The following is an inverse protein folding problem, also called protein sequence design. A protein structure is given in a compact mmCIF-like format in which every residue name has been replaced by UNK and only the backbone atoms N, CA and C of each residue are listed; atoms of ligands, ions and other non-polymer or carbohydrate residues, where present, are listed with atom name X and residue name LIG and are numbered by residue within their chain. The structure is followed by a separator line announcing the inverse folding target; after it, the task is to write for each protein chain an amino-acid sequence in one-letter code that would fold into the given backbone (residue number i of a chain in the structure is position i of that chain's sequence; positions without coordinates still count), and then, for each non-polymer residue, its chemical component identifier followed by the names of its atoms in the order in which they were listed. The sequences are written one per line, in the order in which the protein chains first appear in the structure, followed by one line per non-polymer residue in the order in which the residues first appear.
data_IF_452438553537
#
_entry.id   IF_452438553537
#
_cell.length_a   1.000
_cell.length_b   1.000
_cell.length_c   1.000
_cell.angle_alpha   90.00
_cell.angle_beta   90.00
_cell.angle_gamma   90.00
#
_symmetry.space_group_name_H-M   'P 1'
#
loop_
_entity.id
_entity.type
_entity.pdbx_description
1 polymer ?
#
# COMPACT_ATOMS: atom_id res chain seq x y z
N UNK A 1 -13.18 25.13 -11.38
CA UNK A 1 -12.39 25.67 -11.93
C UNK A 1 -11.14 24.73 -12.41
N UNK A 2 -11.10 24.61 -14.13
CA UNK A 2 -10.51 23.98 -14.64
C UNK A 2 -8.55 24.17 -14.79
N UNK A 3 -7.88 23.46 -13.52
CA UNK A 3 -6.21 23.17 -13.38
C UNK A 3 -6.17 22.93 -14.81
N UNK A 4 -5.07 23.92 -15.16
CA UNK A 4 -3.86 23.89 -16.31
C UNK A 4 -3.93 21.99 -16.47
N UNK A 5 -3.68 21.71 -17.68
CA UNK A 5 -3.39 20.05 -18.47
C UNK A 5 -1.99 19.92 -17.67
N UNK A 6 -1.05 21.10 -18.13
CA UNK A 6 -0.15 21.02 -17.48
C UNK A 6 0.50 20.54 -15.88
N UNK A 7 -0.64 20.90 -15.03
CA UNK A 7 -0.21 21.23 -13.35
C UNK A 7 -1.05 19.76 -12.95
N UNK A 8 -2.28 19.68 -13.61
CA UNK A 8 -3.28 18.43 -13.01
C UNK A 8 -2.15 16.96 -13.17
N UNK A 9 -1.91 16.66 -14.18
CA UNK A 9 -0.77 15.11 -14.30
C UNK A 9 0.54 14.97 -13.04
N UNK A 10 0.66 16.02 -12.29
CA UNK A 10 1.34 16.16 -11.12
C UNK A 10 1.01 15.98 -10.27
N UNK A 11 0.00 16.40 -9.75
CA UNK A 11 -1.48 15.36 -8.67
C UNK A 11 -1.52 14.40 -9.09
N UNK A 12 -1.82 13.17 -10.26
CA UNK A 12 -1.58 12.07 -10.06
C UNK A 12 0.08 11.56 -9.46
N UNK A 13 1.03 11.89 -10.13
CA UNK A 13 2.41 11.63 -9.45
C UNK A 13 2.60 11.62 -8.08
N UNK A 14 1.87 12.81 -7.50
CA UNK A 14 1.60 13.09 -5.79
C UNK A 14 0.54 11.97 -4.99
N UNK A 15 -0.21 11.36 -5.90
CA UNK A 15 -1.38 10.56 -5.14
C UNK A 15 -0.87 9.25 -5.76
N UNK A 16 0.22 8.56 -6.90
CA UNK A 16 1.02 7.92 -6.49
C UNK A 16 1.95 7.38 -5.82
N UNK A 17 2.65 8.50 -5.82
CA UNK A 17 3.87 8.46 -4.76
C UNK A 17 2.88 8.16 -2.96
N UNK A 18 1.80 8.69 -2.80
CA UNK A 18 1.17 8.91 -1.37
C UNK A 18 0.85 7.44 -1.34
N UNK A 19 0.55 6.77 -2.44
CA UNK A 19 -0.10 5.10 -2.36
C UNK A 19 1.22 4.29 -2.25
N UNK A 20 1.81 4.28 -2.91
CA UNK A 20 3.23 3.20 -3.03
C UNK A 20 4.08 3.79 -1.45
N UNK A 21 3.86 4.81 -1.12
CA UNK A 21 4.08 4.98 0.53
C UNK A 21 3.59 4.47 1.35
N UNK A 22 2.15 4.72 1.40
CA UNK A 22 1.31 3.47 2.26
C UNK A 22 1.76 1.95 2.10
N UNK A 23 1.62 1.72 1.16
CA UNK A 23 2.08 0.35 0.90
C UNK A 23 3.18 -0.15 1.32
N UNK A 24 4.25 0.43 1.69
CA UNK A 24 5.77 -0.05 1.98
C UNK A 24 5.28 0.46 3.78
N UNK A 25 4.73 1.41 4.13
CA UNK A 25 4.04 1.69 5.49
C UNK A 25 3.32 -0.15 6.27
N UNK A 26 2.68 -0.27 5.77
CA UNK A 26 2.14 -1.47 5.52
C UNK A 26 3.13 -3.26 6.05
N UNK A 27 3.52 -3.05 4.82
CA UNK A 27 4.98 -3.70 4.84
C UNK A 27 5.30 -3.80 6.20
N UNK A 28 5.78 -2.71 6.72
CA UNK A 28 6.63 -2.09 7.96
C UNK A 28 6.40 -2.59 9.16
N UNK A 29 4.66 -2.10 9.22
CA UNK A 29 4.23 -2.57 10.84
C UNK A 29 4.23 -3.94 11.62
N UNK A 30 4.11 -4.91 10.63
CA UNK A 30 3.89 -6.34 11.07
C UNK A 30 5.81 -6.35 11.85
N UNK A 31 6.83 -5.97 10.84
CA UNK A 31 8.24 -6.43 11.23
C UNK A 31 8.58 -5.20 12.72
N UNK A 32 7.88 -3.78 12.71
CA UNK A 32 8.12 -3.15 13.48
C UNK A 32 7.59 -3.42 15.35
N UNK A 33 6.41 -4.11 14.84
CA UNK A 33 5.65 -4.79 15.91
C UNK A 33 5.98 -5.92 16.49
N UNK A 34 6.78 -7.09 15.68
CA UNK A 34 7.06 -8.55 15.80
C UNK A 34 7.47 -8.79 17.22
N UNK A 35 8.21 -7.68 17.92
CA UNK A 35 8.47 -8.07 19.74
C UNK A 35 7.07 -8.23 20.40
N UNK A 36 6.22 -7.09 20.55
CA UNK A 36 4.92 -6.80 20.82
C UNK A 36 3.88 -7.90 20.78
N UNK A 37 4.33 -8.31 19.48
CA UNK A 37 2.81 -9.36 19.14
C UNK A 37 3.66 -10.84 19.20
N UNK A 38 4.89 -10.95 19.42
CA UNK A 38 5.39 -12.25 19.74
C UNK A 38 5.22 -12.76 21.23
N UNK A 39 5.77 -11.55 22.01
CA UNK A 39 5.19 -11.70 23.27
C UNK A 39 3.57 -12.24 23.65
N UNK A 40 2.97 -11.13 22.60
CA UNK A 40 1.13 -11.66 23.33
C UNK A 40 0.93 -12.56 22.67
N UNK A 41 0.97 -13.09 21.28
CA UNK A 41 0.61 -14.48 20.79
C UNK A 41 1.52 -15.76 20.83
N UNK A 42 2.56 -15.50 21.57
CA UNK A 42 3.68 -16.27 21.44
C UNK A 42 4.42 -17.21 20.00
N UNK A 43 4.21 -16.30 19.32
CA UNK A 43 4.91 -16.69 17.84
C UNK A 43 6.49 -17.14 18.23
N UNK A 44 6.40 -18.23 17.44
CA UNK A 44 8.10 -18.34 17.00
C UNK A 44 8.52 -17.29 15.79
N UNK A 45 9.71 -17.30 15.87
CA UNK A 45 10.52 -16.61 14.74
C UNK A 45 10.28 -17.65 13.14
N UNK A 46 10.09 -18.74 13.40
CA UNK A 46 9.29 -19.08 11.83
C UNK A 46 8.46 -19.07 11.75
N UNK A 47 7.10 -18.88 12.64
CA UNK A 47 5.73 -18.13 12.20
C UNK A 47 5.91 -16.65 11.58
N UNK A 48 6.96 -16.23 11.98
CA UNK A 48 6.87 -14.33 11.94
C UNK A 48 7.26 -14.85 10.07
N UNK A 49 8.59 -15.65 9.95
CA UNK A 49 9.44 -15.59 8.94
C UNK A 49 8.26 -16.36 7.67
N UNK A 50 7.44 -17.51 7.77
CA UNK A 50 6.17 -17.84 7.25
C UNK A 50 5.15 -16.90 6.73
N UNK A 51 4.55 -15.66 7.60
CA UNK A 51 3.94 -14.67 7.12
C UNK A 51 4.38 -14.17 6.29
N UNK A 52 5.47 -13.62 6.33
CA UNK A 52 6.65 -13.15 5.21
C UNK A 52 6.41 -13.80 4.36
N UNK A 53 7.04 -14.95 4.02
CA UNK A 53 6.79 -15.67 2.86
C UNK A 53 5.53 -15.60 2.07
N UNK A 54 4.59 -16.24 3.55
CA UNK A 54 3.71 -16.26 2.38
C UNK A 54 3.26 -14.95 1.66
N UNK A 55 3.58 -13.97 2.53
CA UNK A 55 3.20 -12.13 1.92
C UNK A 55 3.64 -12.23 0.40
N UNK A 56 4.87 -13.07 0.69
CA UNK A 56 5.97 -12.65 -0.83
C UNK A 56 5.33 -13.16 -1.91
N UNK A 57 5.07 -14.71 -1.40
CA UNK A 57 3.96 -15.39 -2.41
C UNK A 57 3.33 -15.11 -2.47
N UNK A 58 2.04 -14.67 -2.29
CA UNK A 58 0.72 -13.83 -2.48
C UNK A 58 0.94 -13.02 -3.80
N UNK A 59 1.86 -12.14 -3.26
CA UNK A 59 2.18 -11.03 -4.43
C UNK A 59 2.61 -11.29 -5.50
N UNK A 60 3.43 -12.35 -5.82
CA UNK A 60 4.36 -12.69 -6.75
C UNK A 60 3.63 -13.15 -7.37
N UNK A 61 2.33 -14.07 -7.10
CA UNK A 61 1.43 -14.71 -8.08
C UNK A 61 0.53 -13.85 -8.48
N UNK A 62 -0.26 -12.77 -7.47
CA UNK A 62 -1.03 -12.01 -7.95
C UNK A 62 -0.36 -10.98 -8.75
N UNK A 63 0.80 -10.80 -8.86
CA UNK A 63 1.52 -9.38 -10.03
C UNK A 63 1.73 -10.16 -11.49
N UNK A 64 1.29 -11.68 -11.96
CA UNK A 64 1.11 -12.13 -13.00
C UNK A 64 -0.47 -11.51 -13.47
N UNK A 65 -1.08 -11.50 -13.04
CA UNK A 65 -2.31 -11.00 -12.91
C UNK A 65 -3.17 -9.51 -12.92
N UNK A 66 -2.30 -8.70 -12.19
CA UNK A 66 -2.30 -7.62 -11.72
C UNK A 66 -2.41 -6.51 -13.37
N UNK A 67 -1.60 -7.10 -14.20
CA UNK A 67 -1.81 -6.15 -15.27
C UNK A 67 -3.07 -6.10 -16.57
N UNK A 68 -3.34 -7.21 -16.36
CA UNK A 68 -4.11 -7.63 -16.97
C UNK A 68 -5.64 -7.12 -16.24
N UNK A 69 -5.48 -7.01 -15.21
CA UNK A 69 -6.82 -6.55 -14.36
C UNK A 69 -6.36 -4.96 -14.83
N UNK A 70 -5.78 -4.87 -14.37
CA UNK A 70 -5.96 -3.09 -15.01
C UNK A 70 -5.87 -2.64 -16.17
N UNK A 71 -5.83 -3.13 -17.43
CA UNK A 71 -6.24 -2.88 -18.50
C UNK A 71 -8.01 -3.64 -18.60
N UNK A 72 -7.94 -4.89 -17.85
CA UNK A 72 -9.83 -4.57 -17.64
C UNK A 72 -10.64 -3.56 -17.37
N UNK A 73 -9.78 -3.47 -16.14
CA UNK A 73 -10.99 -2.44 -15.42
C UNK A 73 -10.97 -1.10 -15.14
N UNK A 74 -9.66 -1.07 -16.09
CA UNK A 74 -9.04 0.68 -16.41
C UNK A 74 -8.49 0.76 -15.26
N UNK A 75 -7.53 1.85 -15.27
CA UNK A 75 -6.47 2.53 -14.16
C UNK A 75 -7.04 2.80 -13.00
N UNK A 76 -7.77 4.05 -13.61
CA UNK A 76 -8.48 4.93 -12.13
C UNK A 76 -9.13 3.74 -11.26
N UNK A 77 -10.43 3.00 -11.68
CA UNK A 77 -11.21 2.16 -10.83
C UNK A 77 -10.24 1.17 -10.40
N UNK A 78 -9.00 0.59 -11.14
CA UNK A 78 -8.16 -0.97 -10.79
C UNK A 78 -7.74 -0.21 -9.61
N UNK A 79 -6.60 0.67 -9.97
CA UNK A 79 -5.86 1.29 -8.47
C UNK A 79 -6.29 1.81 -7.37
N UNK A 80 -7.67 2.32 -7.46
CA UNK A 80 -8.27 2.05 -6.05
C UNK A 80 -9.40 1.31 -5.11
N UNK A 81 -9.53 0.22 -6.00
CA UNK A 81 -10.04 -1.42 -5.81
C UNK A 81 -8.57 -1.87 -5.01
N UNK A 82 -7.84 -1.80 -5.58
CA UNK A 82 -6.30 -2.24 -5.16
C UNK A 82 -5.69 -1.74 -3.41
N UNK A 83 -6.26 -0.07 -3.40
CA UNK A 83 -5.50 0.03 -2.32
C UNK A 83 -7.06 0.56 -1.39
N UNK A 84 -8.48 0.33 -1.73
CA UNK A 84 -9.58 -0.26 -0.84
C UNK A 84 -8.62 -1.55 0.03
N UNK A 85 -9.03 -2.28 -1.01
CA UNK A 85 -8.62 -4.08 -0.54
C UNK A 85 -7.35 -3.99 0.21
N UNK A 86 -6.40 -3.63 0.08
CA UNK A 86 -4.95 -3.33 0.72
C UNK A 86 -5.14 -2.43 2.08
N UNK A 87 -5.68 -1.63 2.05
CA UNK A 87 -5.86 -1.34 3.59
C UNK A 87 -7.29 -1.70 4.43
N UNK A 88 -8.38 -2.32 3.80
CA UNK A 88 -9.09 -3.16 4.38
C UNK A 88 -8.50 -4.40 4.97
N UNK A 89 -7.71 -4.99 4.07
CA UNK A 89 -6.58 -6.35 4.72
C UNK A 89 -5.64 -5.80 5.76
N UNK A 90 -4.85 -4.82 5.46
CA UNK A 90 -4.10 -4.02 6.55
C UNK A 90 -4.74 -3.95 7.98
N UNK A 91 -5.95 -3.28 8.06
CA UNK A 91 -6.70 -2.87 8.89
C UNK A 91 -7.13 -4.28 9.40
N UNK A 92 -7.36 -5.33 9.29
CA UNK A 92 -8.13 -6.79 9.35
C UNK A 92 -6.77 -7.73 10.27
N UNK A 93 -5.48 -7.08 10.47
CA UNK A 93 -4.33 -7.43 10.82
C UNK A 93 -4.97 -6.77 12.80
N UNK A 94 -5.29 -5.52 12.96
CA UNK A 94 -6.14 -5.24 13.97
C UNK A 94 -6.81 -5.95 14.96
N UNK A 95 -7.71 -6.99 14.08
CA UNK A 95 -8.73 -7.76 14.92
C UNK A 95 -8.07 -9.16 14.69
N UNK A 96 -6.47 -9.88 14.37
CA UNK A 96 -6.62 -11.42 14.62
C UNK A 96 -6.17 -11.21 15.89
N UNK A 97 -6.39 -12.41 16.19
CA UNK A 97 -6.14 -12.84 17.79
C UNK A 97 -5.40 -13.95 17.32
N UNK A 98 -5.19 -14.78 16.39
CA UNK A 98 -4.46 -16.09 16.09
C UNK A 98 -3.57 -15.95 15.00
N UNK A 99 -2.17 -17.31 15.27
CA UNK A 99 -1.28 -17.11 14.00
C UNK A 99 -2.05 -17.22 12.37
N UNK A 100 -2.91 -18.32 12.65
CA UNK A 100 -3.72 -18.26 11.42
C UNK A 100 -4.37 -17.32 10.42
N UNK A 101 -4.97 -16.23 11.65
CA UNK A 101 -5.79 -14.95 11.27
C UNK A 101 -4.51 -13.79 10.68
N UNK A 102 -3.19 -14.10 11.15
CA UNK A 102 -2.20 -13.11 10.89
C UNK A 102 -1.55 -13.85 9.69
N UNK A 103 -1.95 -14.83 9.39
CA UNK A 103 -1.36 -15.42 7.72
C UNK A 103 -2.69 -14.94 6.93
N UNK A 104 -3.59 -15.45 7.01
CA UNK A 104 -5.13 -14.71 5.58
C UNK A 104 -4.74 -13.85 5.67
N UNK A 105 -4.82 -12.52 6.70
CA UNK A 105 -4.66 -11.14 6.40
C UNK A 105 -2.99 -10.52 5.99
N UNK A 106 -2.29 -11.71 6.03
CA UNK A 106 -1.23 -11.13 5.26
C UNK A 106 -1.08 -11.89 3.38
N UNK A 107 -1.64 -12.83 3.59
CA UNK A 107 -1.85 -13.35 1.91
C UNK A 107 -2.96 -12.53 1.28
N UNK A 108 -4.04 -12.02 2.02
CA UNK A 108 -4.88 -11.15 1.19
C UNK A 108 -4.45 -9.33 1.13
N UNK A 109 -3.57 -9.02 1.89
CA UNK A 109 -2.61 -7.55 1.98
C UNK A 109 -1.92 -8.06 0.61
N UNK A 110 -1.16 -9.04 0.96
CA UNK A 110 -0.09 -9.35 -0.53
C UNK A 110 -0.36 -8.78 -1.94
N UNK A 111 -1.82 -9.84 -1.62
CA UNK A 111 -2.50 -10.34 -3.21
C UNK A 111 -2.93 -8.63 -3.53
N UNK A 112 -3.63 -7.49 -2.48
CA UNK A 112 -4.34 -6.59 -2.98
C UNK A 112 -2.83 -5.71 -3.64
N UNK A 113 -1.94 -5.70 -2.93
CA UNK A 113 -0.95 -4.69 -2.77
C UNK A 113 -0.12 -5.03 -4.42
N UNK A 114 -0.13 -6.63 -4.89
CA UNK A 114 0.70 -6.30 -6.03
C UNK A 114 0.02 -5.38 -7.54
N UNK A 115 -1.08 -4.38 -6.77
CA UNK A 115 -1.25 -3.63 -8.14
C UNK A 115 -0.59 -2.19 -8.11
N UNK A 116 -0.26 -2.02 -6.70
CA UNK A 116 0.65 -0.48 -6.51
C UNK A 116 1.74 -0.33 -7.72
N UNK A 117 3.00 -1.22 -8.03
CA UNK A 117 3.82 -1.38 -8.91
C UNK A 117 3.48 -1.18 -10.29
N UNK A 118 2.63 -1.94 -10.94
CA UNK A 118 2.01 -1.78 -12.40
C UNK A 118 0.78 -0.72 -12.63
N UNK A 119 0.05 -0.30 -11.35
CA UNK A 119 -0.52 0.97 -11.26
C UNK A 119 0.29 2.21 -11.41
N UNK A 120 1.32 2.73 -10.71
CA UNK A 120 2.07 3.44 -11.02
C UNK A 120 2.73 4.01 -12.10
N UNK A 121 3.58 2.22 -12.45
CA UNK A 121 3.82 2.55 -14.31
C UNK A 121 3.38 2.79 -15.00
N UNK A 122 1.71 2.28 -14.98
CA UNK A 122 0.55 2.52 -15.75
C UNK A 122 0.26 4.02 -15.58
N UNK A 123 0.16 4.58 -14.57
CA UNK A 123 -0.37 5.75 -14.66
C UNK A 123 0.98 6.87 -14.99
N UNK A 124 2.24 6.67 -14.90
CA UNK A 124 2.90 7.81 -15.47
C UNK A 124 3.37 7.37 -17.29
N UNK A 125 2.80 6.28 -17.95
CA UNK A 125 2.50 6.16 -19.26
C UNK A 125 1.06 6.46 -19.84
N UNK A 126 0.48 6.15 -18.87
CA UNK A 126 -1.67 7.05 -19.32
C UNK A 126 -1.25 8.59 -19.65
N UNK A 127 -0.01 9.14 -18.45
CA UNK A 127 -0.20 11.04 -18.33
C UNK A 127 0.51 11.78 -18.80
N UNK A 128 1.60 11.10 -18.79
CA UNK A 128 3.27 11.59 -18.85
C UNK A 128 3.74 11.10 -20.27
N UNK A 129 3.92 12.54 -21.26
CA UNK A 129 4.98 11.98 -22.60
C UNK A 129 6.13 11.46 -22.36
N UNK A 130 6.76 11.18 -23.35
CA UNK A 130 7.73 10.39 -23.29
C UNK A 130 9.34 10.99 -22.13
N UNK A 131 9.49 12.17 -22.03
CA UNK A 131 10.51 12.97 -21.78
C UNK A 131 10.11 13.17 -19.87
N UNK A 132 8.87 13.26 -19.16
CA UNK A 132 8.34 13.72 -18.45
C UNK A 132 7.99 12.89 -17.94
N UNK A 133 8.30 11.09 -18.04
CA UNK A 133 7.69 10.30 -18.20
C UNK A 133 8.78 9.80 -16.77
N UNK A 134 9.97 9.62 -17.32
CA UNK A 134 11.20 9.36 -16.03
C UNK A 134 11.05 10.13 -15.23
N UNK A 135 10.80 10.98 -15.11
CA UNK A 135 10.73 11.81 -14.01
C UNK A 135 9.79 11.50 -13.11
N UNK A 136 8.41 10.94 -13.50
CA UNK A 136 7.51 11.00 -12.51
C UNK A 136 7.57 9.41 -12.43
N UNK A 137 7.97 8.46 -12.76
CA UNK A 137 8.47 7.54 -12.53
C UNK A 137 9.93 7.54 -11.28
N UNK A 138 10.69 8.31 -11.76
CA UNK A 138 12.07 8.45 -10.74
C UNK A 138 11.62 9.12 -9.51
N UNK A 139 10.30 9.82 -8.91
CA UNK A 139 9.86 10.31 -7.85
C UNK A 139 8.91 9.32 -7.74
N UNK A 140 8.12 8.43 -8.23
CA UNK A 140 7.38 7.51 -8.11
C UNK A 140 8.55 6.29 -6.90
N UNK A 141 9.43 6.01 -7.32
CA UNK A 141 10.48 5.40 -6.65
C UNK A 141 11.38 5.54 -5.84
N UNK A 142 11.28 7.32 -5.02
CA UNK A 142 11.62 7.22 -3.86
C UNK A 142 10.64 7.42 -2.61
N UNK A 143 9.19 6.93 -3.27
CA UNK A 143 7.98 6.73 -2.38
C UNK A 143 8.38 5.28 -1.05
N UNK A 144 8.80 4.18 -1.89
CA UNK A 144 9.52 3.24 -0.70
C UNK A 144 10.07 3.67 0.75
N UNK A 145 11.27 4.42 0.05
CA UNK A 145 12.29 4.87 1.23
C UNK A 145 11.74 6.07 1.87
N UNK A 146 10.69 7.01 1.59
CA UNK A 146 10.18 7.72 2.68
C UNK A 146 9.79 6.69 3.20
N UNK A 147 8.74 5.94 3.08
CA UNK A 147 7.97 5.12 3.72
C UNK A 147 8.98 4.44 4.79
N UNK A 148 9.97 3.65 4.13
CA UNK A 148 11.03 3.60 5.24
C UNK A 148 11.08 4.16 5.93
N UNK A 149 11.49 5.10 6.04
CA UNK A 149 12.24 6.08 7.00
C UNK A 149 11.10 6.87 8.19
N UNK A 150 9.92 7.19 7.23
CA UNK A 150 8.41 7.63 8.49
C UNK A 150 7.99 6.60 8.72
N UNK A 151 7.83 5.55 8.72
CA UNK A 151 7.17 4.45 9.50
C UNK A 151 7.98 4.05 10.73
N UNK A 152 9.03 3.64 10.75
CA UNK A 152 9.98 3.58 12.09
C UNK A 152 9.66 4.77 13.53
N UNK A 153 9.29 5.84 12.78
CA UNK A 153 9.12 7.58 13.92
C UNK A 153 7.76 6.94 14.12
N UNK A 154 6.93 6.82 13.65
CA UNK A 154 5.13 7.26 14.04
C UNK A 154 4.51 5.95 14.74
N UNK A 155 5.47 4.60 13.98
CA UNK A 155 4.29 3.52 13.79
C UNK A 155 4.38 2.54 15.87
N UNK A 156 5.87 2.72 16.07
CA UNK A 156 6.34 2.92 18.18
C UNK A 156 5.30 3.31 18.46
N UNK A 157 5.71 4.76 18.49
CA UNK A 157 4.97 5.38 19.21
C UNK A 157 3.97 5.61 19.57
N UNK A 158 3.01 5.65 17.80
CA UNK A 158 1.64 5.10 17.85
C UNK A 158 0.91 3.97 18.93
N UNK A 159 1.54 2.78 18.67
CA UNK A 159 1.92 1.46 19.66
C UNK A 159 1.44 1.90 20.78
N UNK A 160 2.64 2.67 21.47
CA UNK A 160 2.92 2.65 23.15
C UNK A 160 1.57 3.20 23.81
N UNK A 161 1.07 4.38 22.75
CA UNK A 161 0.04 5.53 23.04
C UNK A 161 -1.40 4.91 22.77
N UNK A 162 -1.54 3.90 21.64
CA UNK A 162 -3.03 3.77 21.52
C UNK A 162 -3.16 1.77 21.59
N UNK A 163 -1.95 1.11 21.99
CA UNK A 163 -1.79 -0.02 21.16
C UNK A 163 -1.26 -1.03 20.15
N UNK A 164 -1.15 -1.79 19.59
CA UNK A 164 -0.55 -2.40 18.68
C UNK A 164 -1.38 -2.52 17.27
N UNK A 165 -2.65 -2.46 17.75
CA UNK A 165 -3.64 -1.96 16.71
C UNK A 165 -4.10 -1.03 15.98
N UNK A 166 -3.96 -0.11 16.98
CA UNK A 166 -3.82 1.60 16.18
C UNK A 166 -3.14 1.94 15.08
N UNK A 167 -1.73 1.09 15.08
CA UNK A 167 -0.71 1.11 13.85
C UNK A 167 -1.74 0.61 12.65
N UNK A 168 -2.19 -0.76 12.38
CA UNK A 168 -2.78 -0.70 11.42
C UNK A 168 -4.38 -0.15 11.30
N UNK A 169 -4.85 0.31 11.95
CA UNK A 169 -6.27 0.92 11.75
C UNK A 169 -5.99 2.33 11.17
N UNK A 170 -4.49 2.55 11.74
CA UNK A 170 -4.27 4.01 11.60
C UNK A 170 -3.91 3.87 9.82
N UNK A 171 -2.79 3.22 9.20
CA UNK A 171 -2.49 2.90 8.17
C UNK A 171 -3.22 2.73 7.46
N UNK A 172 -4.01 1.52 7.43
CA UNK A 172 -5.31 1.11 6.84
C UNK A 172 -6.20 2.42 6.64
N UNK A 173 -6.96 3.13 7.37
CA UNK A 173 -7.65 4.49 7.00
C UNK A 173 -7.19 5.62 6.70
N UNK A 174 -5.86 5.79 6.24
CA UNK A 174 -4.73 6.41 5.60
C UNK A 174 -5.23 6.26 4.27
N UNK A 175 -5.07 5.02 4.01
CA UNK A 175 -5.53 4.56 2.45
C UNK A 175 -7.03 4.57 2.49
N UNK A 176 -8.18 4.68 2.86
CA UNK A 176 -9.43 4.81 2.81
C UNK A 176 -9.47 6.19 2.47
N UNK A 177 -8.88 6.99 3.38
CA UNK A 177 -9.04 8.25 2.98
C UNK A 177 -8.32 9.01 1.48
N UNK A 178 -7.45 8.29 1.33
CA UNK A 178 -6.44 8.01 0.06
C UNK A 178 -7.49 7.56 -1.44
N UNK A 179 -8.35 6.69 -0.64
CA UNK A 179 -8.97 6.34 -2.01
C UNK A 179 -10.60 7.07 -2.19
N UNK A 180 -10.91 8.08 -1.47
CA UNK A 180 -11.96 9.00 -1.47
C UNK A 180 -11.23 10.36 -2.45
N UNK A 181 -9.75 10.81 -1.59
CA UNK A 181 -9.46 11.45 -2.26
C UNK A 181 -9.14 11.37 -4.06
N UNK A 182 -8.42 10.13 -4.11
CA UNK A 182 -8.19 9.73 -5.48
C UNK A 182 -9.82 9.62 -6.00
N UNK A 183 -10.77 9.29 -6.40
CA UNK A 183 -12.14 9.86 -6.94
C UNK A 183 -12.48 11.06 -6.92
N UNK A 184 -12.43 12.13 -5.93
CA UNK A 184 -12.70 13.55 -5.77
C UNK A 184 -11.81 14.50 -7.45
N UNK A 185 -10.45 13.65 -7.38
CA UNK A 185 -9.55 14.30 -8.01
C UNK A 185 -10.02 13.82 -9.65
N UNK A 186 -10.54 15.02 -10.63
CA UNK A 186 -10.83 14.54 -11.93
C UNK A 186 -9.83 14.89 -12.65
N UNK A 187 -8.61 14.01 -13.34
CA UNK A 187 -7.51 14.79 -14.11
C UNK A 187 -7.97 13.65 -15.29
N UNK A 188 -8.16 14.60 -16.81
CA UNK A 188 -8.42 13.95 -17.82
C UNK A 188 -6.86 13.33 -18.53
N UNK A 189 -6.57 12.42 -19.25
CA UNK A 189 -5.58 11.54 -20.12
C UNK A 189 -5.21 12.41 -21.49
#
# INVERSE_FOLDING_TARGET
MAMRRGSARWIIVAMVFVAVMLNYVDRQILALLKPTLEAQFRWSDQDYANMGTAFQVATAFAFLGTGWFLDRVGLRIGFALGVLVWSLAGMAHAFATTVPAFFAARILLGIAESVGTPAAVKSAATYFNHKDRQIALGIGNTAPNIGAIVTPLFIPALALAFGWQAAFLVAGGLGLIWVVVWFLIRVQP
#
